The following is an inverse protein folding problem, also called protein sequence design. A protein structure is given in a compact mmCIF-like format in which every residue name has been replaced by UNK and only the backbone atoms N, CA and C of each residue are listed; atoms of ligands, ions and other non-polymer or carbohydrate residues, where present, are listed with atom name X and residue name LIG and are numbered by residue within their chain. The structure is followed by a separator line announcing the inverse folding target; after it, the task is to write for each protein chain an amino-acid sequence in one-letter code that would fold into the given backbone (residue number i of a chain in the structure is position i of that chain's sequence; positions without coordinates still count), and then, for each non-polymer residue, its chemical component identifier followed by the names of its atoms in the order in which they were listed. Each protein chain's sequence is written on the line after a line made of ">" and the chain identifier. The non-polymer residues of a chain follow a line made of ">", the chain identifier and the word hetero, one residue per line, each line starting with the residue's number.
data_IF_003540111483
#
_entry.id   IF_003540111483
#
_cell.length_a   1.000
_cell.length_b   1.000
_cell.length_c   1.000
_cell.angle_alpha   90.00
_cell.angle_beta   90.00
_cell.angle_gamma   90.00
#
_symmetry.space_group_name_H-M   'P 1'
#
loop_
_entity.id
_entity.type
_entity.pdbx_description
1 polymer ?
#
# COMPACT_ATOMS: atom_id res chain seq x y z
N UNK A 1 -14.08 10.73 20.00
CA UNK A 1 -13.46 9.00 19.81
C UNK A 1 -12.04 9.43 19.83
N UNK A 2 -11.96 8.10 21.14
CA UNK A 2 -10.29 7.91 21.20
C UNK A 2 -9.32 6.94 20.37
N UNK A 3 -9.17 7.12 19.34
CA UNK A 3 -8.22 5.83 18.38
C UNK A 3 -6.80 5.25 19.80
N UNK A 4 -7.22 4.29 19.91
CA UNK A 4 -6.23 3.37 20.90
C UNK A 4 -4.90 3.08 19.81
N UNK A 5 -4.19 4.28 19.50
CA UNK A 5 -3.04 3.66 18.32
C UNK A 5 -1.86 2.45 18.91
N UNK A 6 -2.43 1.28 18.59
CA UNK A 6 -1.48 0.25 18.40
C UNK A 6 0.12 0.27 17.52
N UNK A 7 1.31 0.39 17.61
CA UNK A 7 2.05 0.51 17.08
C UNK A 7 2.63 -1.33 16.76
N UNK A 8 2.25 -1.87 15.11
CA UNK A 8 2.26 -2.79 14.84
C UNK A 8 3.71 -3.27 15.09
N UNK A 9 3.58 -4.85 16.30
CA UNK A 9 5.17 -5.29 16.11
C UNK A 9 5.27 -6.18 14.68
N UNK A 10 6.42 -5.97 14.29
CA UNK A 10 6.85 -6.52 12.95
C UNK A 10 6.94 -8.52 12.81
N UNK A 11 6.47 -8.78 14.11
CA UNK A 11 7.09 -10.61 14.11
C UNK A 11 5.71 -10.89 14.18
N UNK A 12 5.47 -11.54 13.14
CA UNK A 12 4.32 -13.31 13.26
C UNK A 12 2.61 -12.24 12.35
N UNK A 13 2.05 -13.48 11.64
CA UNK A 13 2.06 -15.30 11.52
C UNK A 13 1.30 -15.05 10.04
N UNK A 14 2.25 -15.67 9.11
CA UNK A 14 1.70 -16.34 7.70
C UNK A 14 0.59 -17.14 8.32
N UNK A 15 -0.77 -16.02 7.94
CA UNK A 15 -2.33 -16.60 7.84
C UNK A 15 -2.31 -17.08 6.77
N UNK A 16 -2.80 -18.55 6.40
CA UNK A 16 -3.41 -18.76 5.24
C UNK A 16 -4.62 -18.04 4.57
N UNK A 17 -4.51 -17.24 3.62
CA UNK A 17 -5.33 -16.42 3.26
C UNK A 17 -6.72 -16.80 2.77
N UNK A 18 -6.69 -18.39 2.95
CA UNK A 18 -8.00 -19.27 2.55
C UNK A 18 -8.91 -19.22 3.59
N UNK A 19 -8.30 -18.65 5.08
CA UNK A 19 -9.18 -18.29 5.94
C UNK A 19 -9.85 -17.23 6.66
N UNK A 20 -9.33 -16.05 6.27
CA UNK A 20 -9.27 -15.01 6.10
C UNK A 20 -10.63 -13.84 5.76
N UNK A 21 -11.00 -13.05 6.27
CA UNK A 21 -12.56 -12.64 5.81
C UNK A 21 -11.67 -11.47 4.27
N UNK A 22 -11.91 -12.04 3.14
CA UNK A 22 -11.99 -11.52 2.13
C UNK A 22 -13.34 -11.43 1.07
N UNK A 23 -13.46 -10.20 0.46
CA UNK A 23 -14.00 -9.87 -0.71
C UNK A 23 -13.33 -9.97 -1.93
N UNK A 24 -14.25 -10.11 -3.34
CA UNK A 24 -13.70 -9.68 -4.76
C UNK A 24 -13.37 -8.20 -4.55
N UNK A 25 -11.83 -8.23 -5.27
CA UNK A 25 -11.41 -6.45 -5.36
C UNK A 25 -12.66 -5.90 -6.58
N UNK A 26 -12.67 -4.71 -6.53
CA UNK A 26 -13.77 -3.56 -7.29
C UNK A 26 -12.80 -4.41 -8.97
N UNK A 27 -14.28 -4.01 -10.11
CA UNK A 27 -13.57 -4.83 -11.61
C UNK A 27 -11.92 -3.98 -12.33
N UNK A 28 -12.50 -2.84 -11.72
CA UNK A 28 -11.23 -1.93 -12.28
C UNK A 28 -9.87 -2.72 -11.81
N UNK A 29 -9.47 -2.91 -10.77
CA UNK A 29 -8.65 -3.72 -9.98
C UNK A 29 -8.21 -5.07 -10.64
N UNK A 30 -9.04 -5.71 -10.79
CA UNK A 30 -9.25 -7.18 -11.77
C UNK A 30 -8.40 -6.81 -12.82
N UNK A 31 -9.35 -6.03 -13.71
CA UNK A 31 -8.59 -5.84 -15.37
C UNK A 31 -7.20 -5.28 -15.10
N UNK A 32 -6.86 -3.94 -13.92
CA UNK A 32 -5.23 -3.73 -14.19
C UNK A 32 -4.62 -5.21 -13.42
N UNK A 33 -4.65 -5.86 -12.76
CA UNK A 33 -4.20 -6.87 -12.20
C UNK A 33 -3.59 -8.02 -13.36
N UNK A 34 -4.69 -8.11 -14.11
CA UNK A 34 -5.12 -8.99 -15.03
C UNK A 34 -3.65 -8.75 -16.00
N UNK A 35 -3.58 -7.35 -16.64
CA UNK A 35 -2.73 -7.15 -17.57
C UNK A 35 -0.99 -7.71 -17.14
N UNK A 36 -1.00 -7.97 -15.61
CA UNK A 36 0.33 -8.57 -14.99
C UNK A 36 0.46 -9.60 -14.80
N UNK A 37 -0.60 -10.70 -15.41
CA UNK A 37 -0.42 -11.84 -15.37
C UNK A 37 -1.04 -12.30 -13.93
N UNK A 38 -1.82 -11.54 -13.00
CA UNK A 38 -2.48 -11.56 -11.55
C UNK A 38 -3.74 -12.37 -12.46
N UNK A 39 -4.44 -13.39 -11.29
CA UNK A 39 -5.59 -13.73 -12.21
C UNK A 39 -6.89 -13.68 -11.19
N UNK A 40 -6.70 -13.24 -9.60
CA UNK A 40 -7.39 -12.27 -8.51
C UNK A 40 -7.04 -11.63 -7.80
N UNK A 41 -7.45 -10.38 -7.24
CA UNK A 41 -7.37 -10.00 -6.34
C UNK A 41 -8.51 -9.70 -5.64
N UNK A 42 -7.83 -9.76 -3.96
CA UNK A 42 -8.75 -9.70 -2.69
C UNK A 42 -8.76 -9.15 -2.08
N UNK A 43 -9.51 -8.47 -1.48
CA UNK A 43 -9.38 -7.23 -0.67
C UNK A 43 -9.89 -8.29 0.96
N UNK A 44 -9.14 -8.19 1.98
CA UNK A 44 -8.88 -8.71 2.85
C UNK A 44 -9.05 -7.50 4.41
N UNK A 45 -9.98 -7.98 4.86
CA UNK A 45 -10.44 -6.98 6.18
C UNK A 45 -10.16 -8.48 7.53
N UNK A 46 -8.83 -8.76 7.79
CA UNK A 46 -8.37 -9.52 8.80
C UNK A 46 -7.00 -8.89 9.93
N UNK A 47 -7.45 -8.54 11.14
CA UNK A 47 -5.98 -7.76 11.83
C UNK A 47 -5.06 -9.12 12.12
N UNK A 48 -5.34 -10.21 11.24
CA UNK A 48 -3.63 -11.17 11.27
C UNK A 48 -3.44 -10.59 10.32
N UNK A 49 -3.82 -10.30 9.05
CA UNK A 49 -3.18 -9.84 8.00
C UNK A 49 -2.51 -8.46 8.23
N UNK A 50 -1.41 -8.52 8.09
CA UNK A 50 -0.41 -7.37 8.58
C UNK A 50 -0.52 -6.12 7.30
N UNK A 51 -0.24 -6.64 6.42
CA UNK A 51 0.23 -6.41 4.65
C UNK A 51 -0.52 -6.87 3.80
N UNK A 52 -0.32 -6.02 2.73
CA UNK A 52 -1.04 -6.36 1.26
C UNK A 52 0.06 -7.46 0.78
N UNK A 53 -0.04 -8.55 -0.19
CA UNK A 53 0.55 -9.67 -0.71
C UNK A 53 0.13 -10.38 -2.02
N UNK A 54 1.36 -10.31 -2.94
CA UNK A 54 1.16 -11.25 -3.73
C UNK A 54 1.75 -12.81 -4.20
N UNK A 55 0.64 -13.66 -4.11
CA UNK A 55 1.11 -14.70 -4.01
C UNK A 55 0.96 -15.46 -5.54
N UNK A 56 3.02 -15.51 -5.96
CA UNK A 56 2.69 -15.79 -7.49
C UNK A 56 2.55 -17.13 -8.33
N UNK A 57 2.31 -18.21 -6.93
CA UNK A 57 1.40 -19.80 -7.20
C UNK A 57 -0.20 -19.82 -7.79
N UNK A 58 -0.51 -19.14 -7.03
CA UNK A 58 -1.95 -19.08 -7.32
C UNK A 58 -2.53 -17.84 -8.22
N UNK A 59 -1.67 -17.05 -8.35
CA UNK A 59 -1.25 -15.86 -9.30
C UNK A 59 -2.51 -14.68 -8.94
N UNK A 60 -2.69 -14.79 -7.46
CA UNK A 60 -3.38 -13.95 -6.72
C UNK A 60 -2.73 -12.75 -6.01
N UNK A 61 -3.77 -11.63 -5.88
CA UNK A 61 -3.44 -10.49 -4.99
C UNK A 61 -4.20 -10.21 -3.74
N UNK A 62 -3.38 -10.00 -2.25
CA UNK A 62 -4.67 -10.16 -1.31
C UNK A 62 -4.12 -8.99 -0.81
N UNK A 63 -4.84 -7.46 -0.86
CA UNK A 63 -4.87 -6.13 -0.45
C UNK A 63 -5.05 -6.24 0.91
N UNK A 64 -4.83 -5.90 1.25
CA UNK A 64 -4.74 -5.18 3.33
C UNK A 64 -6.14 -4.59 3.49
N UNK A 65 -7.13 -4.19 3.51
CA UNK A 65 -8.11 -3.23 3.52
C UNK A 65 -8.04 -2.35 5.51
N UNK A 66 -7.36 -2.88 6.00
CA UNK A 66 -7.20 -2.25 7.33
C UNK A 66 -6.17 -1.47 7.34
N UNK A 67 -6.28 -0.14 8.39
CA UNK A 67 -5.34 0.88 8.54
C UNK A 67 -4.35 0.63 9.18
N UNK A 68 -3.98 -0.46 9.28
CA UNK A 68 -2.16 -0.71 10.03
C UNK A 68 -1.36 0.40 9.29
N UNK A 69 -1.48 0.62 7.66
CA UNK A 69 -0.36 1.19 7.24
C UNK A 69 -0.34 2.25 6.49
N UNK A 70 -1.62 2.71 6.48
CA UNK A 70 -2.66 3.49 5.79
C UNK A 70 -1.58 5.15 5.54
N UNK A 71 -1.38 5.73 6.91
CA UNK A 71 -0.86 7.01 7.37
C UNK A 71 0.48 6.39 6.96
N UNK A 72 1.29 5.80 7.06
CA UNK A 72 2.78 5.58 7.00
C UNK A 72 2.90 5.51 5.40
N UNK A 73 1.89 5.11 4.67
CA UNK A 73 2.14 4.89 3.16
C UNK A 73 1.54 6.63 2.88
N UNK A 74 0.83 7.96 3.43
CA UNK A 74 0.55 8.87 3.21
C UNK A 74 1.78 9.62 3.50
N UNK A 75 2.11 9.53 4.46
CA UNK A 75 3.32 10.56 5.23
C UNK A 75 4.80 10.03 3.95
N UNK A 76 4.66 8.84 3.63
CA UNK A 76 5.97 8.95 2.80
C UNK A 76 5.95 8.73 1.11
N UNK A 77 4.64 8.47 1.00
CA UNK A 77 4.71 8.87 -0.51
C UNK A 77 3.70 9.23 -1.30
N UNK A 78 2.84 10.21 -0.47
CA UNK A 78 2.30 11.31 -0.03
C UNK A 78 1.01 10.87 -0.93
N UNK A 79 -0.18 9.75 -0.27
CA UNK A 79 -1.31 9.77 -0.65
C UNK A 79 -1.95 10.54 0.79
N UNK A 80 -3.18 10.99 0.24
CA UNK A 80 -3.96 12.14 0.71
C UNK A 80 -5.19 11.68 1.94
N UNK A 81 -5.39 10.44 1.37
CA UNK A 81 -6.53 10.10 1.83
C UNK A 81 -6.16 8.05 2.09
N UNK A 82 -6.71 7.45 3.07
CA UNK A 82 -6.90 6.18 3.37
C UNK A 82 -7.38 4.88 1.87
N UNK A 83 -8.12 5.29 1.35
CA UNK A 83 -8.23 5.52 -0.16
C UNK A 83 -7.12 5.15 -1.16
N UNK A 84 -6.63 6.58 -1.48
CA UNK A 84 -5.42 6.94 -2.03
C UNK A 84 -4.24 5.54 -1.75
N UNK A 85 -3.74 5.48 0.07
CA UNK A 85 -2.91 4.71 0.34
C UNK A 85 -3.35 3.20 -0.02
N UNK A 86 -4.29 2.62 -0.05
CA UNK A 86 -4.58 1.08 -0.54
C UNK A 86 -4.38 1.03 -1.50
N UNK A 87 -5.13 2.06 -2.41
CA UNK A 87 -4.65 2.11 -3.63
C UNK A 87 -3.37 1.94 -4.12
N UNK A 88 -2.86 2.70 -3.85
CA UNK A 88 -1.37 2.51 -4.08
C UNK A 88 -0.31 0.87 -3.50
N UNK A 89 -0.68 0.13 -2.30
CA UNK A 89 -0.39 -0.72 -1.76
C UNK A 89 -0.96 -1.95 -2.79
N UNK A 90 -2.08 -1.94 -3.39
CA UNK A 90 -2.57 -2.44 -4.70
C UNK A 90 -1.43 -2.68 -5.67
N UNK A 91 -1.35 -1.22 -5.86
CA UNK A 91 -0.28 -1.46 -7.27
C UNK A 91 0.96 -1.81 -6.72
N UNK A 92 1.47 -1.95 -5.65
CA UNK A 92 2.79 -1.67 -4.85
C UNK A 92 2.80 -3.64 -5.55
N UNK A 93 1.72 -4.45 -5.06
CA UNK A 93 1.51 -6.21 -5.19
C UNK A 93 1.55 -5.67 -6.82
N UNK A 94 0.63 -4.80 -7.54
CA UNK A 94 0.63 -4.88 -9.02
C UNK A 94 2.69 -5.09 -9.56
N UNK A 95 3.11 -4.00 -8.96
CA UNK A 95 4.62 -4.14 -9.40
C UNK A 95 5.14 -5.41 -9.23
N UNK A 96 4.74 -6.29 -7.87
CA UNK A 96 5.48 -7.14 -7.95
C UNK A 96 5.81 -8.31 -9.09
N UNK A 97 4.33 -8.51 -8.87
CA UNK A 97 3.89 -9.33 -10.77
C UNK A 97 4.23 -8.73 -11.60
N UNK A 98 4.71 -7.34 -11.89
CA UNK A 98 5.40 -6.62 -13.09
C UNK A 98 6.28 -7.18 -13.55
N UNK A 99 6.89 -7.37 -12.24
CA UNK A 99 8.64 -7.59 -12.00
C UNK A 99 9.03 -8.77 -12.22
N UNK A 100 7.75 -9.98 -11.86
CA UNK A 100 8.32 -10.81 -11.56
C UNK A 100 8.59 -11.60 -10.47
N UNK A 101 8.18 -10.77 -9.32
CA UNK A 101 8.81 -11.77 -8.26
C UNK A 101 7.97 -11.34 -6.94
N UNK A 102 8.56 -11.97 -6.07
CA UNK A 102 7.67 -12.10 -4.38
C UNK A 102 8.02 -10.66 -3.70
N UNK A 103 6.69 -10.35 -2.90
CA UNK A 103 7.03 -9.73 -2.24
C UNK A 103 7.54 -10.10 -0.84
N UNK A 104 8.57 -10.91 -0.87
CA UNK A 104 9.28 -11.73 0.27
C UNK A 104 9.72 -10.89 1.25
N UNK A 105 8.47 -10.93 2.24
CA UNK A 105 8.64 -10.53 3.52
C UNK A 105 9.92 -10.84 4.31
N UNK A 106 10.37 -12.31 4.32
CA UNK A 106 11.61 -12.76 5.11
C UNK A 106 12.73 -12.18 4.45
N UNK A 107 12.63 -11.89 3.23
CA UNK A 107 14.03 -10.80 3.49
C UNK A 107 13.82 -9.52 3.20
N UNK A 108 12.81 -8.56 2.94
CA UNK A 108 12.23 -7.55 3.40
C UNK A 108 12.85 -7.49 4.82
N UNK A 109 12.30 -8.13 5.80
CA UNK A 109 12.77 -8.09 7.30
C UNK A 109 14.40 -8.01 7.76
N UNK A 110 14.76 -8.97 6.71
CA UNK A 110 16.58 -9.37 6.74
C UNK A 110 17.44 -8.14 5.76
N UNK A 111 16.71 -7.43 4.90
CA UNK A 111 17.53 -6.42 4.20
C UNK A 111 16.91 -5.12 4.34
N UNK A 112 15.57 -4.98 5.17
CA UNK A 112 14.86 -3.50 5.24
C UNK A 112 14.53 -3.01 4.59
N UNK A 113 14.76 -1.04 4.33
CA UNK A 113 14.35 -0.76 3.42
C UNK A 113 15.34 -0.69 2.03
N UNK A 114 16.13 -1.51 1.87
CA UNK A 114 17.53 -1.77 0.39
C UNK A 114 17.15 -3.05 0.15
N UNK A 115 15.63 -3.74 0.46
CA UNK A 115 15.17 -4.54 -0.58
C UNK A 115 14.80 -3.89 -1.70
N UNK A 116 15.92 -4.42 -3.45
CA UNK A 116 15.82 -3.87 -4.56
C UNK A 116 14.15 -4.21 -5.14
N UNK A 117 13.56 -5.14 -4.48
CA UNK A 117 12.49 -5.78 -5.13
C UNK A 117 11.45 -4.40 -5.02
N UNK A 118 10.99 -4.67 -3.20
CA UNK A 118 10.24 -3.90 -3.23
C UNK A 118 10.54 -2.42 -3.10
N UNK A 119 11.61 -2.09 -3.15
CA UNK A 119 11.62 -0.42 -4.60
C UNK A 119 11.03 -0.71 -5.49
N UNK A 120 11.21 -1.90 -6.94
CA UNK A 120 11.41 -1.84 -7.49
C UNK A 120 9.36 -1.88 -8.14
N UNK A 121 8.65 -2.22 -6.96
CA UNK A 121 7.69 -2.68 -6.68
C UNK A 121 6.81 -1.12 -6.39
N UNK A 122 7.48 -0.20 -5.21
CA UNK A 122 7.32 1.33 -5.10
C UNK A 122 7.53 1.75 -6.21
N UNK A 123 8.58 1.71 -7.17
CA UNK A 123 8.23 2.90 -8.40
C UNK A 123 7.78 2.05 -9.21
N UNK A 124 7.04 1.17 -9.20
CA UNK A 124 6.47 0.87 -9.98
C UNK A 124 4.63 1.68 -9.49
N UNK A 125 3.84 1.72 -8.72
CA UNK A 125 3.42 2.07 -8.23
C UNK A 125 3.13 3.72 -8.42
N UNK A 126 4.13 4.26 -7.94
CA UNK A 126 4.61 5.81 -8.26
C UNK A 126 4.56 6.61 -9.84
N UNK A 127 5.20 5.46 -10.32
CA UNK A 127 5.13 5.85 -12.03
C UNK A 127 3.80 5.69 -12.25
N UNK A 128 3.28 4.65 -12.05
CA UNK A 128 1.67 4.53 -12.48
C UNK A 128 0.76 5.32 -11.75
N UNK A 129 0.93 6.11 -10.56
CA UNK A 129 0.09 6.80 -9.98
C UNK A 129 0.90 8.54 -11.12
N UNK A 130 1.74 8.78 -11.57
CA UNK A 130 2.07 9.85 -12.02
C UNK A 130 1.78 9.72 -13.33
N UNK A 131 2.40 8.65 -13.98
CA UNK A 131 1.76 8.96 -15.63
C UNK A 131 0.54 8.15 -16.19
N UNK A 132 -0.08 7.56 -15.28
CA UNK A 132 -1.38 7.38 -15.94
C UNK A 132 -2.60 7.70 -14.68
N UNK A 133 -3.21 9.19 -14.80
CA UNK A 133 -3.80 9.57 -14.13
C UNK A 133 -5.18 9.46 -14.36
N UNK A 134 -5.87 9.25 -15.81
CA UNK A 134 -7.04 8.69 -15.67
C UNK A 134 -7.29 6.98 -15.16
N UNK A 135 -6.19 6.47 -15.80
CA UNK A 135 -6.49 5.01 -14.70
C UNK A 135 -6.08 5.34 -12.72
N UNK A 136 -5.33 5.85 -12.87
CA UNK A 136 -5.51 6.05 -11.35
C UNK A 136 -6.57 5.96 -10.78
N UNK A 137 -7.40 7.38 -10.94
CA UNK A 137 -8.24 7.95 -10.54
C UNK A 137 -9.57 6.87 -10.99
N UNK A 138 -9.80 6.17 -12.17
CA UNK A 138 -10.50 5.03 -11.53
C UNK A 138 -9.88 4.12 -10.52
N UNK A 139 -8.93 3.69 -10.19
CA UNK A 139 -8.70 2.47 -9.15
C UNK A 139 -9.26 3.22 -8.31
N UNK A 140 -8.66 4.61 -7.79
CA UNK A 140 -8.80 5.09 -6.62
C UNK A 140 -10.74 5.54 -6.46
N UNK A 141 -11.51 5.56 -7.34
CA UNK A 141 -12.70 5.83 -7.34
C UNK A 141 -13.55 4.59 -7.13
N UNK A 142 -13.18 3.74 -7.76
CA UNK A 142 -13.97 1.84 -7.54
C UNK A 142 -13.57 1.67 -6.01
N UNK A 143 -11.99 1.81 -5.79
CA UNK A 143 -12.15 1.60 -4.20
C UNK A 143 -12.80 2.37 -3.23
N UNK A 144 -12.75 3.60 -3.42
CA UNK A 144 -13.74 4.68 -2.60
C UNK A 144 -15.14 3.86 -2.89
N UNK A 145 -15.80 3.63 -3.86
CA UNK A 145 -17.12 3.01 -4.17
C UNK A 145 -17.24 1.90 -3.52
N UNK A 146 -16.48 0.30 -3.28
CA UNK A 146 -16.42 -0.47 -2.32
C UNK A 146 -16.72 0.34 -1.13
N UNK A 147 -15.23 1.19 -0.59
CA UNK A 147 -15.28 0.77 0.50
C UNK A 147 -16.35 2.21 1.21
N UNK A 148 -17.23 2.68 0.60
CA UNK A 148 -18.30 3.69 1.59
C UNK A 148 -19.44 2.58 1.53
N UNK A 149 -19.90 1.59 1.14
CA UNK A 149 -20.30 0.94 1.54
C UNK A 149 -20.23 -0.43 2.35
N UNK A 150 -18.87 -0.41 2.75
CA UNK A 150 -18.52 -1.41 3.49
C UNK A 150 -18.30 -1.41 5.15
N UNK A 151 -19.05 -1.96 6.14
CA UNK A 151 -18.71 -1.64 7.31
C UNK A 151 -17.62 -2.41 8.20
N UNK A 152 -16.22 -1.70 8.33
CA UNK A 152 -15.19 -2.26 8.77
C UNK A 152 -15.58 -3.02 10.63
N UNK A 153 -15.58 -4.26 10.91
CA UNK A 153 -15.89 -3.76 12.30
C UNK A 153 -15.28 -4.09 13.48
N UNK A 154 -14.31 -2.96 13.40
CA UNK A 154 -12.93 -3.06 14.24
C UNK A 154 -12.27 -1.72 13.32
N UNK A 155 -13.41 -0.48 12.90
CA UNK A 155 -12.42 0.30 12.56
C UNK A 155 -11.33 1.31 13.51
N UNK A 156 -10.49 1.73 13.09
CA UNK A 156 -9.79 2.23 14.57
C UNK A 156 -8.64 3.43 13.51
N UNK A 157 -8.89 3.53 12.84
CA UNK A 157 -8.14 4.86 11.55
C UNK A 157 -9.11 6.19 11.12
N UNK A 158 -8.02 6.53 11.25
CA UNK A 158 -8.90 8.17 10.44
C UNK A 158 -8.71 7.73 8.49
N UNK A 159 -9.55 8.65 8.23
CA UNK A 159 -10.13 8.70 6.37
C UNK A 159 -9.07 9.39 5.70
N UNK A 160 -8.36 10.46 6.20
CA UNK A 160 -7.86 11.41 5.42
C UNK A 160 -6.82 12.27 6.77
N UNK A 161 -5.66 12.68 6.47
CA UNK A 161 -4.41 13.12 6.90
C UNK A 161 -5.03 14.61 8.20
N UNK A 162 -5.94 14.58 7.72
CA UNK A 162 -6.93 16.07 8.54
C UNK A 162 -6.74 15.49 10.29
N UNK A 163 -8.14 14.46 10.05
CA UNK A 163 -8.47 13.76 11.03
C UNK A 163 -7.60 12.76 11.60
N UNK A 164 -6.44 12.47 11.33
CA UNK A 164 -5.19 11.60 11.35
C UNK A 164 -4.47 12.26 12.65
N UNK A 165 -4.18 13.96 11.90
CA UNK A 165 -3.68 14.95 13.10
C UNK A 165 -4.68 14.84 14.32
N UNK A 166 -5.75 15.29 13.70
CA UNK A 166 -7.09 15.63 14.55
C UNK A 166 -6.88 14.59 15.67
N UNK A 167 -6.46 13.42 15.55
CA UNK A 167 -6.36 11.62 16.61
C UNK A 167 -5.20 12.30 17.11
N UNK A 168 -4.48 12.66 17.13
CA UNK A 168 -2.96 13.10 17.80
C UNK A 168 -2.13 11.65 17.09
N UNK A 169 -2.42 11.44 15.78
CA UNK A 169 -1.19 10.11 14.99
C UNK A 169 0.18 11.39 14.34
N UNK A 170 1.25 10.61 14.60
CA UNK A 170 2.39 11.31 14.81
C UNK A 170 2.69 11.83 13.18
N UNK A 171 3.21 12.35 13.41
CA UNK A 171 3.70 13.80 12.20
C UNK A 171 4.99 13.15 11.51
N UNK A 172 5.49 12.30 11.50
CA UNK A 172 6.90 11.50 10.38
C UNK A 172 6.59 10.10 10.76
N UNK A 173 6.68 9.32 9.61
CA UNK A 173 7.24 7.91 9.19
C UNK A 173 7.90 7.46 10.37
N UNK A 174 7.35 6.21 11.01
CA UNK A 174 7.94 5.33 11.73
C UNK A 174 9.75 5.24 11.28
N UNK A 175 10.58 4.91 12.28
CA UNK A 175 11.87 4.43 11.75
C UNK A 175 11.74 2.96 11.43
N UNK A 176 12.22 2.44 9.92
CA UNK A 176 12.52 1.63 9.34
C UNK A 176 10.98 1.49 8.36
N UNK A 177 10.91 2.31 8.32
CA UNK A 177 9.37 2.48 7.02
C UNK A 177 10.35 2.71 5.54
N UNK A 178 9.60 1.86 4.56
CA UNK A 178 10.91 2.10 3.70
C UNK A 178 11.09 3.41 3.10
N UNK A 179 11.20 3.81 2.87
CA UNK A 179 11.52 5.47 2.24
C UNK A 179 12.54 5.38 1.19
N UNK A 180 11.97 5.24 -0.51
CA UNK A 180 12.85 5.11 -1.21
C UNK A 180 14.06 6.26 -1.16
N UNK A 181 15.27 6.20 -1.08
CA UNK A 181 16.51 6.59 -1.05
C UNK A 181 15.88 8.16 -1.70
N UNK A 182 16.35 9.17 -0.99
CA UNK A 182 16.73 10.03 -1.79
C UNK A 182 17.77 10.08 -2.88
N UNK A 183 17.55 10.37 -3.89
CA UNK A 183 18.18 10.30 -5.12
C UNK A 183 17.80 11.88 -4.74
N UNK A 184 18.70 12.88 -3.98
CA UNK A 184 19.02 14.60 -4.47
C UNK A 184 19.24 14.07 -6.29
N UNK A 185 18.11 14.19 -6.83
CA UNK A 185 18.33 14.35 -8.55
C UNK A 185 17.82 15.72 -8.47
N UNK A 186 19.46 16.64 -8.40
CA UNK A 186 19.05 18.03 -9.09
C UNK A 186 17.81 18.74 -9.32
N UNK A 187 17.17 19.34 -8.52
CA UNK A 187 16.25 20.52 -8.85
C UNK A 187 16.52 22.15 -8.44
N UNK A 188 17.67 22.27 -8.92
CA UNK A 188 18.60 23.36 -8.37
C UNK A 188 19.73 23.53 -9.22
N UNK A 189 20.00 24.22 -10.10
CA UNK A 189 20.99 24.62 -10.81
C UNK A 189 21.35 25.64 -9.69
N UNK A 190 22.32 25.78 -9.14
CA UNK A 190 23.27 26.63 -8.63
C UNK A 190 23.52 27.33 -9.40
N UNK A 191 23.74 28.54 -9.91
CA UNK A 191 24.11 29.55 -10.61
C UNK A 191 25.57 29.18 -10.27
N UNK A 192 26.61 29.11 -11.76
CA UNK A 192 27.94 28.93 -11.23
C UNK A 192 28.32 30.41 -10.80
N UNK A 193 29.30 30.64 -9.79
CA UNK A 193 30.05 31.38 -9.54
C UNK A 193 30.68 32.19 -11.01
N UNK A 194 30.90 33.36 -10.72
CA UNK A 194 31.78 34.31 -12.28
C UNK A 194 32.82 34.17 -11.63
#
# INVERSE_FOLDING_TARGET
>A
MVFRHRVPDPALHIVSFDWVRKFPAPLAWQVTAATHGVRVVWLVDDWQVRSSYHHPASRAIYVNTRGTTWYQTALTYGAATYVEAVTLWFLHEVGHAAHRHEGDRRRALRLGKDDPREVQAWHFALAFRASQRDKWQRLVDAYAAWYSTYHHRWKDWPDDLEEARAAGWPARPYRGWPALGTERGDLNPRPAPA
#
